data_IF_047791552319
#
_entry.id   IF_047791552319
#
_cell.length_a   1.000
_cell.length_b   1.000
_cell.length_c   1.000
_cell.angle_alpha   90.00
_cell.angle_beta   90.00
_cell.angle_gamma   90.00
#
_symmetry.space_group_name_H-M   'P 1'
#
loop_
_entity.id
_entity.type
_entity.pdbx_description
1 polymer ?
#
# COMPACT_ATOMS: atom_id res chain seq x y z
N UNK A 1 -4.74 1.83 -0.03
CA UNK A 1 -2.87 1.86 0.63
C UNK A 1 -3.11 0.84 1.58
N UNK A 2 -2.08 0.16 1.92
CA UNK A 2 -1.52 -0.43 3.09
C UNK A 2 -1.79 0.61 4.34
N UNK A 3 -2.36 0.58 5.41
CA UNK A 3 -2.25 1.41 7.02
C UNK A 3 -2.28 0.13 8.21
N UNK A 4 -1.07 0.17 8.86
CA UNK A 4 -1.41 -0.85 10.31
C UNK A 4 -0.95 -0.11 11.27
N UNK A 5 -1.27 0.24 12.27
CA UNK A 5 -0.81 0.77 13.80
C UNK A 5 -0.47 -0.31 14.54
N UNK A 6 0.90 -0.16 14.88
CA UNK A 6 1.46 -1.10 16.02
C UNK A 6 1.80 -0.35 17.50
N UNK A 7 1.30 -0.88 18.14
CA UNK A 7 1.45 -0.54 19.72
C UNK A 7 2.34 -1.07 20.51
N UNK A 8 4.01 -0.19 21.01
CA UNK A 8 4.93 -1.05 21.39
C UNK A 8 5.26 -0.70 22.91
N UNK A 9 5.89 -1.47 23.66
CA UNK A 9 6.13 -1.04 24.94
C UNK A 9 7.86 -1.50 25.10
N UNK A 10 8.47 -0.31 25.53
CA UNK A 10 10.01 -0.25 25.26
C UNK A 10 10.30 0.18 27.03
N UNK A 11 11.35 -0.46 27.36
CA UNK A 11 12.57 0.12 28.39
C UNK A 11 13.04 1.72 28.25
N UNK A 12 13.45 1.74 26.99
CA UNK A 12 13.99 2.94 26.74
C UNK A 12 12.73 4.00 26.25
N UNK A 13 12.86 5.02 27.13
CA UNK A 13 11.76 6.16 27.43
C UNK A 13 11.96 7.08 26.05
N UNK A 14 13.52 7.19 25.28
CA UNK A 14 14.03 8.03 25.14
C UNK A 14 14.36 7.61 23.54
N UNK A 15 13.74 6.46 22.97
CA UNK A 15 14.08 5.89 21.38
C UNK A 15 13.99 7.01 20.33
N UNK A 16 15.50 7.02 19.41
CA UNK A 16 15.88 7.93 18.69
C UNK A 16 14.20 7.49 17.08
N UNK A 17 13.75 8.37 17.30
CA UNK A 17 12.14 8.01 16.51
C UNK A 17 12.72 8.87 15.04
N UNK A 18 13.82 9.48 14.64
CA UNK A 18 13.93 10.11 13.99
C UNK A 18 14.61 9.10 12.89
N UNK A 19 15.18 7.95 13.52
CA UNK A 19 15.88 6.61 12.84
C UNK A 19 15.12 5.43 12.60
N UNK A 20 13.98 5.72 13.11
CA UNK A 20 12.89 4.53 13.10
C UNK A 20 12.02 5.11 11.55
N UNK A 21 11.79 6.50 11.29
CA UNK A 21 11.53 6.88 10.11
C UNK A 21 11.68 6.36 8.74
N UNK A 22 11.05 5.50 8.48
CA UNK A 22 11.15 5.43 6.82
C UNK A 22 11.64 3.99 6.67
N UNK A 23 12.06 3.19 8.30
CA UNK A 23 12.42 2.34 8.22
C UNK A 23 12.00 0.82 7.67
N UNK A 24 11.94 0.05 6.86
CA UNK A 24 11.29 -1.15 6.16
C UNK A 24 11.30 -1.75 7.43
N UNK A 25 9.21 -2.49 7.32
CA UNK A 25 9.25 -3.34 9.11
C UNK A 25 8.33 -4.40 8.45
N UNK A 26 8.93 -5.35 8.62
CA UNK A 26 7.31 -6.86 8.61
C UNK A 26 6.87 -6.82 9.98
N UNK A 27 5.35 -7.17 10.00
CA UNK A 27 4.70 -7.49 11.02
C UNK A 27 3.91 -8.46 10.79
N UNK A 28 4.32 -9.78 11.62
CA UNK A 28 4.29 -11.07 11.53
C UNK A 28 3.17 -11.55 12.49
N UNK A 29 2.10 -11.98 11.65
CA UNK A 29 0.95 -12.72 12.18
C UNK A 29 0.95 -14.23 12.42
N UNK A 30 1.22 -14.34 13.10
CA UNK A 30 1.37 -16.01 13.64
C UNK A 30 -0.33 -16.55 13.50
N UNK A 31 -0.97 -17.68 12.94
CA UNK A 31 -1.74 -18.20 12.36
C UNK A 31 -2.32 -19.83 13.01
N UNK A 32 -3.26 -19.97 13.18
CA UNK A 32 -3.55 -20.92 13.79
C UNK A 32 -2.62 -22.36 13.32
N UNK A 33 -2.27 -22.29 12.40
CA UNK A 33 -1.82 -23.48 11.60
C UNK A 33 0.08 -23.72 11.97
N UNK A 34 0.58 -22.42 12.59
CA UNK A 34 1.79 -21.84 13.05
C UNK A 34 2.42 -21.14 11.90
N UNK A 35 1.77 -20.58 11.06
CA UNK A 35 2.40 -20.34 10.17
C UNK A 35 2.70 -18.86 9.62
N UNK A 36 3.79 -17.87 9.85
CA UNK A 36 3.45 -16.73 10.30
C UNK A 36 3.18 -15.75 8.92
N UNK A 37 2.57 -15.06 9.05
CA UNK A 37 1.93 -14.08 7.45
C UNK A 37 2.57 -12.77 7.88
N UNK A 38 3.09 -12.14 6.95
CA UNK A 38 3.72 -11.33 6.52
C UNK A 38 3.22 -10.14 5.96
N UNK A 39 2.77 -8.81 7.11
CA UNK A 39 2.41 -7.19 6.80
C UNK A 39 4.16 -6.98 6.35
N UNK A 40 4.45 -6.51 4.99
CA UNK A 40 5.50 -5.21 5.07
C UNK A 40 4.81 -4.35 4.99
N UNK A 41 5.83 -2.82 5.26
CA UNK A 41 5.57 -1.62 4.94
C UNK A 41 6.44 -0.73 5.65
N UNK A 42 6.50 0.86 5.63
CA UNK A 42 7.58 1.23 6.26
C UNK A 42 7.21 2.17 6.95
N UNK A 43 7.88 2.55 8.18
CA UNK A 43 7.48 3.27 9.24
C UNK A 43 6.92 4.79 8.99
N UNK A 44 6.12 5.29 8.75
CA UNK A 44 5.36 6.35 7.92
C UNK A 44 5.13 7.69 9.49
N UNK A 45 5.28 7.07 10.35
CA UNK A 45 5.19 7.91 11.57
C UNK A 45 5.21 7.24 13.23
N UNK A 46 5.57 7.66 13.95
CA UNK A 46 5.89 7.67 15.22
C UNK A 46 5.42 8.22 16.45
N UNK A 47 4.41 7.74 17.50
CA UNK A 47 4.26 9.04 18.47
C UNK A 47 4.66 8.20 19.89
N UNK A 48 5.38 9.08 20.59
CA UNK A 48 5.47 8.62 22.02
C UNK A 48 4.41 8.92 23.23
N UNK A 49 3.93 7.70 23.42
CA UNK A 49 2.94 7.55 24.47
C UNK A 49 3.09 7.82 26.14
N UNK A 50 2.58 7.22 27.22
CA UNK A 50 2.31 7.66 28.05
C UNK A 50 3.64 6.82 29.14
N UNK A 51 4.27 6.81 29.63
CA UNK A 51 5.08 6.01 30.50
C UNK A 51 4.76 5.63 32.07
N UNK A 52 5.10 4.49 32.63
CA UNK A 52 4.38 3.98 34.13
C UNK A 52 6.02 4.39 34.83
N UNK A 53 7.21 4.99 34.35
CA UNK A 53 8.85 4.46 34.82
C UNK A 53 9.23 3.36 34.65
N UNK A 54 8.92 2.32 34.19
CA UNK A 54 9.30 1.57 33.24
C UNK A 54 9.03 1.43 32.14
N UNK A 55 7.97 1.01 31.68
CA UNK A 55 7.93 1.09 30.50
C UNK A 55 7.14 2.16 29.96
N UNK A 56 7.84 2.90 28.68
CA UNK A 56 6.96 3.66 27.78
C UNK A 56 6.11 3.01 26.74
N UNK A 57 5.37 3.67 26.06
CA UNK A 57 4.13 3.11 25.02
C UNK A 57 5.17 4.30 23.66
N UNK A 58 4.87 3.55 22.69
CA UNK A 58 5.12 3.84 21.07
C UNK A 58 3.99 3.44 20.34
N UNK A 59 3.50 4.20 19.53
CA UNK A 59 2.57 4.19 18.75
C UNK A 59 3.15 4.42 17.39
N UNK A 60 3.68 2.70 16.10
CA UNK A 60 3.69 3.17 15.00
C UNK A 60 2.78 3.14 13.75
N UNK A 61 3.16 3.86 12.70
CA UNK A 61 2.25 3.86 11.71
C UNK A 61 2.99 3.29 10.58
N UNK A 62 2.51 2.17 10.08
CA UNK A 62 3.38 1.47 9.13
C UNK A 62 2.46 1.71 7.94
N UNK A 63 3.20 1.98 6.85
CA UNK A 63 2.51 2.38 5.66
C UNK A 63 3.32 1.61 4.40
N UNK A 64 2.52 1.77 3.21
CA UNK A 64 3.23 1.27 2.04
C UNK A 64 3.61 2.72 1.53
N UNK A 65 4.72 2.31 0.13
CA UNK A 65 5.40 2.94 -0.86
C UNK A 65 4.77 4.20 -0.92
N UNK A 66 3.32 4.09 -1.34
CA UNK A 66 2.02 5.17 -1.95
C UNK A 66 1.77 6.37 -0.60
N UNK A 67 2.02 6.10 0.37
CA UNK A 67 2.03 6.67 1.76
C UNK A 67 2.93 8.19 1.07
N UNK A 68 4.19 7.78 1.34
CA UNK A 68 4.97 8.61 0.84
C UNK A 68 5.10 9.57 -0.15
N UNK A 69 4.50 8.99 -1.36
CA UNK A 69 3.95 9.77 -2.36
C UNK A 69 3.27 10.77 -2.23
N UNK A 70 2.49 10.99 -0.83
CA UNK A 70 1.58 11.87 -0.65
C UNK A 70 2.45 13.30 -0.20
N UNK A 71 3.37 13.48 -0.23
CA UNK A 71 4.41 13.97 0.24
C UNK A 71 4.88 15.06 -0.65
N UNK A 72 4.78 14.31 -1.92
CA UNK A 72 5.63 15.26 -2.97
C UNK A 72 4.50 15.41 -4.08
N UNK A 73 4.61 16.81 -4.01
CA UNK A 73 3.64 17.59 -5.02
C UNK A 73 4.42 17.79 -6.33
N UNK A 74 3.13 17.43 -7.97
CA UNK A 74 4.47 17.87 -8.92
C UNK A 74 3.01 18.75 -10.01
N UNK A 75 3.98 19.44 -11.08
CA UNK A 75 3.57 19.62 -12.01
C UNK A 75 4.71 19.34 -13.28
N UNK A 76 3.81 18.27 -14.25
CA UNK A 76 5.14 17.68 -15.00
C UNK A 76 3.10 16.98 -16.00
N UNK A 77 3.98 16.95 -17.58
CA UNK A 77 3.02 16.25 -18.86
C UNK A 77 3.63 15.37 -19.16
N UNK A 78 3.36 14.21 -19.41
CA UNK A 78 3.45 12.97 -20.13
C UNK A 78 2.99 13.24 -21.48
N UNK A 79 3.36 13.28 -22.65
CA UNK A 79 3.17 12.71 -24.06
C UNK A 79 3.23 11.69 -24.71
N UNK A 80 2.07 11.09 -25.45
CA UNK A 80 2.61 10.39 -26.30
C UNK A 80 2.39 8.86 -25.15
N UNK A 81 2.05 8.97 -23.83
CA UNK A 81 2.48 7.56 -22.95
C UNK A 81 0.78 6.67 -22.66
N UNK A 82 0.74 5.37 -22.51
CA UNK A 82 -0.37 4.61 -22.18
C UNK A 82 -0.53 4.80 -20.63
N UNK A 83 -1.34 4.08 -19.55
CA UNK A 83 -1.33 4.75 -18.16
C UNK A 83 -0.34 3.32 -17.51
N UNK A 84 -0.06 2.16 -18.12
CA UNK A 84 0.83 1.30 -17.59
C UNK A 84 2.28 2.25 -18.22
N UNK A 85 2.46 2.76 -18.99
CA UNK A 85 3.79 3.61 -19.11
C UNK A 85 4.50 4.75 -18.04
N UNK A 86 3.21 5.07 -17.87
CA UNK A 86 3.36 6.48 -16.79
C UNK A 86 3.36 5.80 -15.15
N UNK A 87 2.58 4.61 -15.47
CA UNK A 87 2.63 4.03 -13.85
C UNK A 87 4.48 3.53 -13.82
N UNK A 88 4.85 2.86 -14.88
CA UNK A 88 6.69 2.40 -14.49
C UNK A 88 7.63 3.70 -14.62
N UNK A 89 6.85 4.75 -15.01
CA UNK A 89 8.16 6.05 -15.16
C UNK A 89 7.56 6.33 -13.66
N UNK A 90 6.85 6.40 -13.14
CA UNK A 90 6.57 7.40 -11.71
C UNK A 90 7.09 6.00 -10.54
N UNK A 91 6.92 5.11 -10.68
CA UNK A 91 7.35 4.27 -9.40
C UNK A 91 8.74 3.93 -9.82
N UNK A 92 9.51 4.04 -11.00
CA UNK A 92 10.54 3.82 -11.06
C UNK A 92 11.53 4.87 -10.69
N UNK A 93 10.70 5.94 -10.91
CA UNK A 93 11.56 7.25 -10.19
C UNK A 93 11.42 7.10 -8.94
N UNK A 94 10.59 6.68 -8.38
CA UNK A 94 10.40 6.29 -6.93
C UNK A 94 11.47 5.77 -6.00
N UNK A 95 11.85 4.97 -6.56
CA UNK A 95 12.83 3.43 -6.36
C UNK A 95 14.27 4.03 -6.91
N UNK A 96 14.55 5.27 -8.00
CA UNK A 96 15.49 5.73 -8.22
C UNK A 96 15.98 6.74 -6.83
N UNK A 97 15.24 7.43 -6.55
CA UNK A 97 15.64 8.42 -5.41
C UNK A 97 16.51 8.59 -4.17
N UNK A 98 16.48 7.42 -4.02
CA UNK A 98 17.59 6.54 -2.63
C UNK A 98 17.39 5.66 -2.72
N UNK A 99 18.81 4.89 -2.04
CA UNK A 99 19.10 3.87 -1.70
C UNK A 99 18.12 3.56 -0.76
N UNK A 100 17.44 3.86 -0.03
CA UNK A 100 16.46 3.62 0.80
C UNK A 100 14.96 3.26 0.36
N UNK A 101 15.00 4.30 -0.87
CA UNK A 101 13.39 4.13 -1.27
C UNK A 101 13.74 3.13 -2.56
N UNK A 102 14.64 2.39 -2.76
CA UNK A 102 15.05 1.32 -3.82
C UNK A 102 14.81 0.06 -3.02
N UNK A 103 15.18 -0.01 -1.89
CA UNK A 103 15.43 -1.14 -0.51
C UNK A 103 13.76 -1.37 -0.05
N UNK A 104 12.75 -0.33 -0.17
CA UNK A 104 11.44 0.01 0.24
C UNK A 104 10.10 -1.08 -0.35
N UNK A 105 10.83 -0.64 -1.47
CA UNK A 105 9.13 -1.46 -2.33
C UNK A 105 9.40 -2.01 -3.45
N UNK A 106 8.92 -2.96 -4.21
CA UNK A 106 8.83 -3.15 -5.24
C UNK A 106 7.52 -3.07 -6.39
N UNK A 107 7.23 -3.02 -7.45
CA UNK A 107 5.84 -3.25 -8.27
C UNK A 107 5.44 -4.55 -9.14
N UNK A 108 4.28 -4.88 -9.46
CA UNK A 108 3.90 -5.20 -10.69
C UNK A 108 2.82 -4.68 -11.18
N UNK A 109 2.88 -4.93 -12.55
CA UNK A 109 1.31 -4.39 -13.15
C UNK A 109 1.00 -5.68 -14.30
N UNK A 110 0.20 -6.13 -13.52
CA UNK A 110 -1.04 -7.15 -13.75
C UNK A 110 -2.28 -6.52 -14.77
N UNK A 111 -1.50 -5.74 -15.77
CA UNK A 111 -2.68 -5.25 -16.97
C UNK A 111 -2.55 -5.67 -17.91
N UNK A 112 -3.79 -5.60 -18.48
CA UNK A 112 -3.79 -6.18 -19.80
C UNK A 112 -3.50 -4.99 -20.95
N UNK A 113 -2.05 -4.44 -21.31
CA UNK A 113 -1.40 -3.23 -21.81
C UNK A 113 -2.50 -2.82 -23.24
N UNK A 114 -2.78 -3.85 -23.91
CA UNK A 114 -3.72 -4.14 -25.13
C UNK A 114 -5.00 -2.99 -24.61
N UNK A 115 -5.78 -2.90 -23.67
CA UNK A 115 -6.40 -1.87 -23.17
C UNK A 115 -6.40 -0.51 -22.95
N UNK A 116 -5.32 0.07 -23.03
CA UNK A 116 -4.72 1.30 -22.70
C UNK A 116 -3.97 2.12 -23.47
N UNK A 117 -4.66 2.51 -24.51
CA UNK A 117 -4.26 3.51 -25.75
C UNK A 117 -2.91 4.45 -25.02
N UNK A 118 -2.11 4.66 -25.85
CA UNK A 118 -1.24 5.82 -25.67
C UNK A 118 -2.04 7.21 -25.60
N UNK A 119 -2.30 8.18 -24.96
CA UNK A 119 -2.88 9.39 -24.62
C UNK A 119 -2.09 10.22 -25.71
N UNK A 120 -2.61 11.58 -26.09
CA UNK A 120 -2.07 12.58 -26.52
C UNK A 120 -1.27 13.14 -25.61
N UNK A 121 -1.95 13.75 -24.46
CA UNK A 121 -1.63 14.10 -23.43
C UNK A 121 -2.10 13.59 -21.97
N UNK A 122 -0.79 13.65 -20.84
CA UNK A 122 -1.91 13.37 -19.60
C UNK A 122 -0.85 14.45 -18.77
N UNK A 123 -2.17 15.03 -17.75
CA UNK A 123 -0.94 16.08 -17.26
C UNK A 123 -1.71 15.55 -15.29
N UNK A 124 -0.52 16.44 -14.79
CA UNK A 124 -0.14 16.01 -13.55
C UNK A 124 -0.13 17.78 -13.26
N UNK A 125 -1.27 18.10 -12.81
CA UNK A 125 -1.53 19.80 -12.23
C UNK A 125 -1.81 20.01 -10.63
N UNK A 126 0.06 20.43 -10.30
CA UNK A 126 -0.29 20.97 -8.71
C UNK A 126 -0.84 19.73 -7.92
N UNK A 127 -0.88 18.38 -7.96
CA UNK A 127 -1.11 17.05 -7.06
C UNK A 127 0.21 16.37 -6.84
N UNK A 128 -0.18 15.73 -5.69
CA UNK A 128 0.60 14.80 -5.13
C UNK A 128 1.04 13.23 -6.41
N UNK A 129 1.80 13.03 -6.09
CA UNK A 129 2.82 12.02 -7.41
C UNK A 129 1.13 10.67 -6.68
N UNK A 130 0.95 10.32 -5.01
CA UNK A 130 -0.22 9.30 -5.25
C UNK A 130 -1.54 10.52 -5.20
N UNK A 131 -2.06 11.33 -5.44
CA UNK A 131 -3.15 11.92 -5.87
C UNK A 131 -3.01 11.77 -7.57
N UNK A 132 -2.13 11.95 -8.45
CA UNK A 132 -2.25 11.99 -9.64
C UNK A 132 -2.27 10.22 -10.18
N UNK A 133 -1.53 9.05 -9.42
CA UNK A 133 -1.83 7.99 -9.24
C UNK A 133 -2.84 7.57 -9.36
N UNK A 134 -3.37 7.85 -7.81
CA UNK A 134 -4.76 7.30 -7.48
C UNK A 134 -5.96 7.47 -8.67
N UNK A 135 -5.96 8.94 -8.81
CA UNK A 135 -6.93 9.10 -10.20
C UNK A 135 -6.96 8.70 -11.53
N UNK A 136 -5.32 8.41 -11.70
CA UNK A 136 -5.32 8.12 -13.41
C UNK A 136 -5.98 6.41 -13.44
N UNK A 137 -5.53 5.76 -11.68
CA UNK A 137 -5.85 4.54 -12.40
C UNK A 137 -7.31 4.03 -11.81
N UNK A 138 -7.85 4.94 -10.88
CA UNK A 138 -9.44 4.88 -10.92
C UNK A 138 -10.08 5.08 -12.28
N UNK A 139 -10.10 6.12 -12.49
CA UNK A 139 -10.56 6.38 -14.08
C UNK A 139 -10.29 5.13 -14.94
N UNK A 140 -9.02 4.39 -14.75
CA UNK A 140 -9.14 3.64 -16.02
C UNK A 140 -9.51 2.01 -15.58
N UNK A 141 -10.31 2.11 -14.13
CA UNK A 141 -10.86 0.82 -13.76
C UNK A 141 -9.52 -0.01 -13.05
N UNK A 142 -8.19 0.35 -12.82
CA UNK A 142 -7.14 -0.20 -12.17
C UNK A 142 -6.94 0.33 -10.75
N UNK A 143 -6.98 -1.23 -10.30
CA UNK A 143 -6.67 -1.12 -8.53
C UNK A 143 -5.36 -1.51 -7.87
N UNK A 144 -5.22 -0.96 -6.38
CA UNK A 144 -3.84 -1.43 -6.63
C UNK A 144 -3.65 -2.12 -5.16
N UNK A 145 -3.68 -2.74 -4.93
CA UNK A 145 -3.43 -3.83 -3.70
C UNK A 145 -1.79 -4.06 -3.09
N UNK A 146 -1.32 -4.10 -1.53
CA UNK A 146 -0.07 -4.71 -1.32
C UNK A 146 0.25 -6.09 -1.05
N UNK A 147 1.14 -6.87 -1.38
CA UNK A 147 1.82 -7.81 -0.86
C UNK A 147 3.13 -8.04 -0.28
N UNK A 148 3.47 -8.56 0.65
CA UNK A 148 4.51 -8.74 1.46
C UNK A 148 5.69 -9.81 0.18
N UNK A 149 6.64 -8.74 0.05
CA UNK A 149 7.68 -9.46 -0.97
C UNK A 149 9.02 -9.55 -0.42
N UNK A 150 9.91 -10.72 -0.66
CA UNK A 150 11.49 -10.02 -0.63
C UNK A 150 12.25 -9.56 -2.17
N UNK A 151 12.94 -8.81 -2.49
CA UNK A 151 13.37 -8.61 -3.56
C UNK A 151 14.49 -9.55 -3.92
N UNK A 152 14.12 -10.08 -4.96
CA UNK A 152 15.34 -11.21 -5.26
C UNK A 152 16.52 -10.55 -5.92
N UNK A 153 17.74 -11.06 -5.09
CA UNK A 153 19.10 -10.70 -5.18
C UNK A 153 19.65 -9.56 -4.31
N UNK A 154 18.91 -9.13 -3.36
CA UNK A 154 19.28 -8.31 -2.25
C UNK A 154 19.96 -9.01 -1.31
N UNK A 155 20.78 -8.21 -1.13
CA UNK A 155 21.93 -9.42 0.18
C UNK A 155 21.21 -9.28 1.34
N UNK A 156 20.40 -7.83 1.40
CA UNK A 156 19.63 -7.56 2.69
C UNK A 156 18.45 -8.17 2.45
N UNK A 157 18.20 -8.87 3.80
CA UNK A 157 16.95 -9.53 4.70
C UNK A 157 15.33 -8.54 4.76
N UNK A 158 16.64 -7.62 4.54
CA UNK A 158 14.91 -6.09 4.83
C UNK A 158 13.54 -6.72 3.79
N UNK A 159 12.93 -6.49 4.52
CA UNK A 159 11.23 -6.71 4.43
C UNK A 159 10.84 -5.10 3.36
N UNK A 160 10.42 -6.36 2.15
CA UNK A 160 9.83 -5.26 0.64
C UNK A 160 8.75 -5.74 1.09
N UNK A 161 7.09 -4.63 0.60
CA UNK A 161 6.32 -4.78 -0.21
C UNK A 161 6.38 -4.42 -1.72
N UNK A 162 5.44 -5.17 -2.09
CA UNK A 162 5.36 -5.02 -3.58
C UNK A 162 3.68 -4.17 -3.75
N UNK A 163 3.90 -3.44 -4.52
CA UNK A 163 2.38 -2.87 -4.98
C UNK A 163 2.05 -3.19 -6.29
N UNK A 164 1.26 -3.96 -6.08
CA UNK A 164 0.48 -4.71 -7.30
C UNK A 164 -0.92 -3.73 -8.07
N UNK A 165 -0.45 -3.21 -9.06
CA UNK A 165 -1.64 -2.93 -9.75
C UNK A 165 -2.41 -4.15 -10.44
N UNK A 166 -3.77 -3.87 -10.82
CA UNK A 166 -4.46 -4.84 -10.84
C UNK A 166 -6.01 -4.43 -11.94
N UNK A 167 -6.50 -4.75 -13.19
CA UNK A 167 -7.68 -4.81 -14.16
C UNK A 167 -8.86 -5.70 -13.79
N UNK A 168 -8.06 -6.60 -13.45
CA UNK A 168 -9.04 -7.90 -13.65
C UNK A 168 -8.63 -9.10 -12.67
N UNK A 169 -9.54 -9.14 -11.75
CA UNK A 169 -9.48 -10.18 -10.38
C UNK A 169 -9.02 -11.66 -10.58
N UNK A 170 -9.64 -11.95 -11.79
CA UNK A 170 -9.35 -13.18 -11.81
C UNK A 170 -7.99 -13.57 -12.32
N UNK A 171 -7.62 -12.54 -12.98
CA UNK A 171 -5.78 -12.86 -12.97
C UNK A 171 -5.21 -13.08 -11.88
N UNK A 172 -5.80 -12.66 -10.72
CA UNK A 172 -4.84 -13.11 -9.36
C UNK A 172 -5.04 -14.50 -8.82
N UNK A 173 -3.70 -15.10 -8.40
CA UNK A 173 -4.06 -16.38 -7.48
C UNK A 173 -5.25 -16.46 -6.80
N UNK A 174 -5.71 -18.12 -6.31
CA UNK A 174 -6.73 -18.12 -5.47
C UNK A 174 -5.75 -17.63 -4.12
N UNK A 175 -6.37 -17.07 -2.87
CA UNK A 175 -6.19 -16.85 -1.77
C UNK A 175 -5.52 -18.36 -1.01
N UNK A 176 -4.26 -18.34 -0.63
CA UNK A 176 -4.08 -19.31 -0.06
C UNK A 176 -4.63 -19.91 1.04
N UNK A 177 -5.30 -19.23 2.08
CA UNK A 177 -6.36 -19.15 3.28
C UNK A 177 -7.78 -20.31 2.59
N UNK A 178 -7.71 -20.35 1.16
CA UNK A 178 -8.93 -21.33 1.03
C UNK A 178 -10.22 -20.81 1.80
N UNK A 179 -10.70 -21.26 1.91
CA UNK A 179 -12.01 -21.04 2.58
C UNK A 179 -12.09 -20.62 3.99
N UNK A 180 -12.65 -19.47 4.36
CA UNK A 180 -12.22 -19.41 6.23
C UNK A 180 -13.85 -19.15 6.58
N UNK A 181 -14.06 -19.97 7.46
CA UNK A 181 -14.86 -20.33 8.49
C UNK A 181 -15.95 -18.68 9.04
N UNK A 182 -16.78 -18.04 8.74
CA UNK A 182 -17.72 -17.34 9.60
C UNK A 182 -18.16 -18.20 10.69
N UNK A 183 -18.41 -17.45 12.13
CA UNK A 183 -18.16 -17.25 13.78
C UNK A 183 -19.15 -16.34 14.21
N UNK A 184 -20.34 -16.39 14.52
CA UNK A 184 -20.79 -15.74 15.39
C UNK A 184 -20.52 -15.90 16.62
N UNK A 185 -20.13 -15.27 17.61
CA UNK A 185 -19.42 -15.60 19.12
C UNK A 185 -17.93 -16.19 19.19
N UNK A 186 -18.11 -16.19 20.52
CA UNK A 186 -16.62 -16.01 20.85
C UNK A 186 -16.60 -17.53 22.39
N UNK A 187 -17.04 -18.43 21.10
CA UNK A 187 -16.93 -19.74 21.41
C UNK A 187 -15.31 -19.85 20.77
N UNK A 188 -15.09 -21.30 21.55
CA UNK A 188 -13.61 -21.28 21.55
C UNK A 188 -12.98 -21.71 20.20
N UNK A 189 -11.58 -20.87 20.05
CA UNK A 189 -11.50 -21.14 18.89
C UNK A 189 -10.25 -22.07 18.19
N UNK A 190 -10.72 -23.11 17.53
CA UNK A 190 -9.76 -23.85 17.06
C UNK A 190 -9.00 -23.36 15.67
N UNK A 191 -9.44 -22.46 15.31
CA UNK A 191 -8.96 -22.08 13.68
C UNK A 191 -9.11 -20.65 13.72
N UNK A 192 -8.65 -20.11 12.72
CA UNK A 192 -8.52 -19.01 12.33
C UNK A 192 -10.29 -18.77 11.78
N UNK A 193 -10.77 -17.63 11.58
CA UNK A 193 -11.92 -17.52 11.64
C UNK A 193 -12.51 -15.84 11.19
N UNK A 194 -13.53 -15.42 10.25
CA UNK A 194 -14.37 -14.26 10.28
C UNK A 194 -14.97 -13.98 11.76
N UNK A 195 -14.69 -13.19 12.37
CA UNK A 195 -15.61 -12.89 13.53
C UNK A 195 -17.04 -12.23 13.69
N UNK A 196 -16.54 -11.27 12.85
CA UNK A 196 -17.39 -9.66 12.23
C UNK A 196 -17.59 -9.31 10.73
N UNK A 197 -18.80 -9.66 10.23
CA UNK A 197 -18.90 -9.12 9.05
C UNK A 197 -20.62 -8.05 8.91
N UNK A 198 -19.97 -7.13 7.94
CA UNK A 198 -20.61 -5.88 8.47
C UNK A 198 -21.22 -5.57 6.67
N UNK A 199 -22.13 -4.71 6.31
CA UNK A 199 -22.65 -4.13 5.48
C UNK A 199 -22.82 -2.83 5.41
N UNK A 200 -21.79 -2.19 4.78
CA UNK A 200 -22.40 -0.46 4.86
C UNK A 200 -22.62 0.31 3.56
N UNK A 201 -23.81 0.88 3.66
CA UNK A 201 -24.12 1.72 2.35
C UNK A 201 -24.78 3.24 2.25
N UNK A 202 -23.89 3.97 1.75
CA UNK A 202 -23.90 5.63 1.22
C UNK A 202 -24.74 5.76 0.21
N UNK A 203 -25.53 6.34 0.38
CA UNK A 203 -25.57 8.06 -0.76
C UNK A 203 -24.70 8.51 -1.55
N UNK A 204 -24.41 7.82 -2.68
CA UNK A 204 -23.70 8.41 -3.89
C UNK A 204 -24.14 9.10 -5.05
N UNK A 205 -23.66 10.57 -5.79
CA UNK A 205 -24.87 11.01 -7.06
C UNK A 205 -24.73 9.63 -7.41
N UNK A 206 -26.03 9.81 -8.46
CA UNK A 206 -26.38 8.43 -9.18
C UNK A 206 -25.64 8.78 -11.08
N UNK A 207 -25.79 9.78 -11.28
CA UNK A 207 -25.10 10.35 -12.31
C UNK A 207 -23.76 11.50 -12.32
N UNK A 208 -22.60 11.51 -13.21
CA UNK A 208 -21.85 12.64 -13.52
C UNK A 208 -22.11 12.74 -14.74
N UNK A 209 -22.26 14.22 -15.62
CA UNK A 209 -22.70 14.99 -16.46
C UNK A 209 -21.40 15.81 -16.82
N UNK A 210 -20.91 15.27 -17.58
CA UNK A 210 -19.14 16.02 -18.02
C UNK A 210 -19.22 16.23 -19.64
N UNK A 211 -18.88 17.58 -20.11
CA UNK A 211 -18.37 17.78 -21.55
C UNK A 211 -17.36 17.97 -21.68
N UNK A 212 -17.24 17.21 -22.92
CA UNK A 212 -15.11 17.67 -22.78
C UNK A 212 -15.60 18.29 -24.41
N UNK A 213 -15.33 19.46 -24.72
CA UNK A 213 -14.83 20.02 -25.82
C UNK A 213 -14.15 19.19 -26.90
N UNK A 214 -14.31 18.52 -28.09
CA UNK A 214 -13.61 18.24 -28.83
C UNK A 214 -13.04 19.61 -30.02
N UNK A 215 -11.29 19.30 -29.53
CA UNK A 215 -11.10 20.19 -30.64
C UNK A 215 -10.24 19.82 -32.15
#
# INVERSE_FOLDING_TARGET
GLQAQVICLSEHPDLPQQDLLGVPVSIQLATDEGVLYPINGVITDIQSGQSDGTLTSYRLTVGDAMSLMRGRRNMRTFVGKSVPEILETMLGEWQQRSAAMDRVFDFELLLDRGRYPKRAQTLQLDESDYGFLDRMTRHDGIWCFVKAGTRDGSASNAPVHTLVFCDDPMRLPQSAAGTVPYHYGAAVKERDSITRWSEARSLIPGAIRGTSPDH
#
